data_IF_986764380754
#
_entry.id   IF_986764380754
#
_cell.length_a   1.000
_cell.length_b   1.000
_cell.length_c   1.000
_cell.angle_alpha   90.00
_cell.angle_beta   90.00
_cell.angle_gamma   90.00
#
_symmetry.space_group_name_H-M   'P 1'
#
loop_
_entity.id
_entity.type
_entity.pdbx_description
1 polymer ?
#
# COMPACT_ATOMS: atom_id res chain seq x y z
N UNK A 1 7.35 15.98 -0.33
CA UNK A 1 6.73 14.66 -0.56
C UNK A 1 5.81 15.35 -1.99
N UNK A 2 6.09 14.38 -2.79
CA UNK A 2 5.01 14.68 -3.72
C UNK A 2 3.63 14.21 -3.43
N UNK A 3 2.45 14.72 -4.09
CA UNK A 3 1.19 14.30 -3.85
C UNK A 3 0.35 14.90 -5.13
N UNK A 4 -0.87 13.28 -5.19
CA UNK A 4 -1.84 13.38 -6.31
C UNK A 4 -2.46 14.98 -6.21
N UNK A 5 -2.62 14.97 -7.14
CA UNK A 5 -3.59 16.30 -7.71
C UNK A 5 -5.30 15.98 -7.61
N UNK A 6 -6.12 16.95 -7.41
CA UNK A 6 -7.50 16.98 -7.54
C UNK A 6 -7.92 16.28 -9.31
N UNK A 7 -8.45 15.18 -9.02
CA UNK A 7 -8.56 13.98 -10.53
C UNK A 7 -7.76 13.50 -10.87
N UNK A 8 -6.17 13.13 -10.05
CA UNK A 8 -5.65 12.18 -10.34
C UNK A 8 -6.43 10.38 -10.64
N UNK A 9 -6.06 9.88 -11.13
CA UNK A 9 -6.33 8.22 -10.48
C UNK A 9 -4.61 7.71 -9.72
N UNK A 10 -5.00 7.17 -8.61
CA UNK A 10 -4.24 7.12 -7.70
C UNK A 10 -3.93 5.36 -7.71
N UNK A 11 -2.57 4.77 -8.55
CA UNK A 11 -1.85 3.21 -8.43
C UNK A 11 -1.45 3.31 -7.16
N UNK A 12 -1.83 3.25 -6.13
CA UNK A 12 -1.55 3.02 -4.62
C UNK A 12 -0.19 1.71 -4.66
N UNK A 13 -0.24 1.02 -5.30
CA UNK A 13 0.94 0.26 -5.93
C UNK A 13 1.73 -0.46 -6.69
N UNK A 14 2.67 -0.21 -7.39
CA UNK A 14 3.35 -0.58 -8.51
C UNK A 14 4.89 -0.74 -8.51
N UNK A 15 5.08 -1.23 -9.61
CA UNK A 15 6.79 -1.95 -9.46
C UNK A 15 7.32 -1.45 -11.07
N UNK A 16 8.39 -0.30 -11.01
CA UNK A 16 8.86 -0.17 -12.14
C UNK A 16 7.50 0.86 -12.96
N UNK A 17 7.03 1.57 -12.05
CA UNK A 17 5.77 2.30 -13.05
C UNK A 17 6.61 3.63 -14.06
N UNK A 18 5.64 3.70 -14.89
CA UNK A 18 5.84 4.93 -15.84
C UNK A 18 5.16 5.97 -15.68
N UNK A 19 5.65 7.16 -15.17
CA UNK A 19 4.67 8.64 -14.95
C UNK A 19 3.64 8.54 -16.29
N UNK A 20 2.71 9.13 -16.14
CA UNK A 20 1.94 9.48 -17.14
C UNK A 20 0.34 10.84 -16.66
N UNK A 21 0.43 12.02 -17.36
CA UNK A 21 -0.63 13.25 -17.00
C UNK A 21 -1.47 12.45 -16.51
N UNK A 22 -2.61 12.78 -15.17
CA UNK A 22 -3.53 12.79 -14.79
C UNK A 22 -3.35 11.42 -13.95
N UNK A 23 -2.53 10.35 -13.46
CA UNK A 23 -1.62 10.00 -12.74
C UNK A 23 -0.76 9.53 -11.71
N UNK A 24 -1.24 9.60 -10.66
CA UNK A 24 -0.11 9.70 -9.63
C UNK A 24 0.16 7.97 -9.31
N UNK A 25 1.68 7.63 -9.09
CA UNK A 25 1.83 6.20 -8.92
C UNK A 25 2.47 6.78 -7.26
N UNK A 26 2.56 5.32 -6.71
CA UNK A 26 3.05 4.42 -5.00
C UNK A 26 4.33 3.39 -5.88
N UNK A 27 5.24 4.22 -6.09
CA UNK A 27 6.49 3.35 -6.96
C UNK A 27 7.24 2.47 -5.54
N UNK A 28 7.21 0.82 -5.62
CA UNK A 28 7.54 0.27 -4.44
C UNK A 28 9.16 -0.26 -4.90
N UNK A 29 9.91 0.11 -4.01
CA UNK A 29 11.55 0.35 -4.21
C UNK A 29 11.80 -1.07 -3.03
N UNK A 30 12.43 -2.18 -3.73
CA UNK A 30 13.14 -3.53 -2.78
C UNK A 30 14.35 -2.68 -2.42
N UNK A 31 15.00 -3.13 -1.12
CA UNK A 31 16.59 -3.13 -0.57
C UNK A 31 17.52 -4.45 -1.45
N UNK A 32 16.69 -5.26 -2.10
CA UNK A 32 17.92 -6.24 -2.67
C UNK A 32 18.50 -5.58 -4.16
N UNK A 33 17.42 -4.31 -4.59
CA UNK A 33 17.48 -3.77 -6.22
C UNK A 33 18.39 -2.77 -6.24
N UNK A 34 19.04 -2.40 -4.37
CA UNK A 34 20.21 -0.95 -4.39
C UNK A 34 19.89 0.07 -5.39
N UNK A 35 18.35 0.45 -5.54
CA UNK A 35 18.01 2.10 -6.59
C UNK A 35 17.64 2.67 -5.22
N UNK A 36 17.93 3.80 -5.70
CA UNK A 36 17.50 5.24 -5.15
C UNK A 36 16.37 5.66 -5.73
N UNK A 37 15.53 6.43 -5.30
CA UNK A 37 14.13 7.02 -5.58
C UNK A 37 14.52 8.30 -6.29
N UNK A 38 13.92 8.62 -7.30
CA UNK A 38 14.12 9.58 -8.03
C UNK A 38 13.11 10.47 -7.83
N UNK A 39 13.44 12.23 -7.54
CA UNK A 39 12.27 13.51 -7.93
C UNK A 39 11.33 13.32 -9.51
N UNK A 40 10.44 12.35 -9.74
CA UNK A 40 9.87 12.39 -10.42
C UNK A 40 8.25 13.07 -10.33
N UNK A 41 7.72 14.29 -11.27
CA UNK A 41 6.23 14.75 -11.02
C UNK A 41 5.39 12.97 -11.09
N UNK A 42 4.72 13.23 -10.31
CA UNK A 42 3.41 12.81 -9.84
C UNK A 42 3.60 11.28 -9.37
N UNK A 43 5.00 10.82 -8.86
CA UNK A 43 5.89 9.93 -7.99
C UNK A 43 5.82 9.98 -6.52
N UNK A 44 5.49 9.59 -5.87
CA UNK A 44 6.40 8.69 -4.43
C UNK A 44 6.55 7.37 -4.78
N UNK A 45 7.63 7.17 -3.37
CA UNK A 45 8.05 5.59 -3.53
C UNK A 45 7.76 5.29 -2.12
N UNK A 46 7.77 3.67 -2.02
CA UNK A 46 8.24 3.11 -1.05
C UNK A 46 9.35 2.78 -1.03
N UNK A 47 10.22 1.83 0.44
CA UNK A 47 11.12 1.29 0.84
C UNK A 47 11.13 0.17 1.65
N UNK A 48 11.24 -0.91 0.84
CA UNK A 48 11.67 -2.19 2.00
C UNK A 48 12.35 -3.35 1.87
N UNK A 49 11.97 -4.52 2.85
CA UNK A 49 12.58 -5.63 2.80
C UNK A 49 11.23 -6.80 1.93
N UNK A 50 11.26 -7.14 1.46
CA UNK A 50 10.40 -8.16 1.01
C UNK A 50 10.58 -9.70 1.02
N UNK A 51 9.72 -10.25 1.34
CA UNK A 51 10.08 -11.34 1.98
C UNK A 51 10.74 -12.50 0.96
N UNK A 52 10.20 -12.41 -0.22
CA UNK A 52 11.01 -13.12 -1.37
C UNK A 52 12.80 -13.18 -1.36
N UNK A 53 13.24 -11.77 -1.23
CA UNK A 53 14.38 -11.05 -1.77
C UNK A 53 15.47 -11.05 -0.17
N UNK A 54 14.94 -11.80 1.13
CA UNK A 54 15.08 -11.99 2.70
C UNK A 54 16.16 -13.32 2.57
N UNK A 55 17.69 -12.97 3.55
CA UNK A 55 17.77 -14.55 3.13
C UNK A 55 18.70 -13.76 4.77
N UNK A 56 19.12 -14.74 5.53
CA UNK A 56 20.52 -14.64 6.67
C UNK A 56 21.06 -13.67 6.39
N UNK A 57 21.87 -13.61 5.25
CA UNK A 57 23.09 -12.57 4.77
C UNK A 57 23.16 -11.24 4.68
N UNK A 58 21.78 -11.42 3.89
CA UNK A 58 21.39 -9.64 3.59
C UNK A 58 20.37 -9.23 4.75
N UNK A 59 20.08 -9.63 5.73
CA UNK A 59 19.18 -9.39 6.53
C UNK A 59 19.39 -7.76 7.11
N UNK A 60 20.75 -7.98 7.82
CA UNK A 60 21.54 -6.70 8.67
C UNK A 60 21.70 -5.76 7.58
N UNK A 61 22.21 -5.73 6.45
CA UNK A 61 22.69 -5.05 5.48
C UNK A 61 20.89 -4.35 4.95
N UNK A 62 20.03 -4.73 4.56
CA UNK A 62 19.23 -4.28 3.68
C UNK A 62 18.07 -3.53 5.05
N UNK A 63 18.06 -3.80 6.52
CA UNK A 63 17.59 -3.07 7.50
C UNK A 63 18.35 -2.32 7.74
N UNK A 64 19.64 -1.58 8.06
CA UNK A 64 20.46 -0.53 7.98
C UNK A 64 20.02 0.32 6.42
N UNK A 65 20.01 -0.01 5.09
CA UNK A 65 19.31 0.13 4.00
C UNK A 65 18.07 0.91 4.12
N UNK A 66 17.34 -0.01 4.75
CA UNK A 66 15.58 0.12 5.33
C UNK A 66 16.00 1.42 5.97
N UNK A 67 16.63 1.80 7.29
CA UNK A 67 16.68 2.37 8.15
C UNK A 67 16.99 4.09 7.79
N UNK A 68 18.06 4.02 6.67
CA UNK A 68 18.73 5.45 5.85
C UNK A 68 17.85 5.74 4.91
N UNK A 69 17.44 5.31 3.95
CA UNK A 69 17.00 5.86 3.00
C UNK A 69 15.35 5.92 3.15
N UNK A 70 14.50 5.44 4.14
CA UNK A 70 13.24 5.46 4.28
C UNK A 70 12.87 7.07 4.92
N UNK A 71 14.17 7.51 5.49
CA UNK A 71 14.31 9.03 6.07
C UNK A 71 14.24 10.38 4.64
N UNK A 72 14.35 9.57 3.55
CA UNK A 72 14.32 10.41 2.41
C UNK A 72 12.90 11.42 2.37
N UNK A 73 12.57 12.31 1.42
CA UNK A 73 11.13 13.17 1.22
C UNK A 73 10.49 12.64 0.33
N UNK A 74 11.13 11.69 -0.46
CA UNK A 74 10.03 11.16 -1.65
C UNK A 74 9.71 9.75 -1.52
N UNK A 75 10.74 9.10 -0.12
CA UNK A 75 9.82 7.99 0.22
C UNK A 75 8.67 8.18 1.61
N UNK A 76 7.61 7.39 1.72
CA UNK A 76 6.49 8.39 1.87
C UNK A 76 5.46 6.86 2.93
N UNK A 77 6.30 5.64 2.49
CA UNK A 77 6.08 4.72 3.42
C UNK A 77 7.06 3.70 3.31
N UNK A 78 7.11 2.66 4.22
CA UNK A 78 7.94 1.20 4.78
C UNK A 78 7.12 0.38 3.36
N UNK A 79 8.08 0.06 3.20
CA UNK A 79 7.38 -1.02 2.01
C UNK A 79 7.66 -1.58 0.61
N UNK A 80 7.73 -2.74 0.11
CA UNK A 80 7.17 -3.66 0.59
C UNK A 80 7.44 -4.64 1.44
N UNK A 81 6.82 -5.11 3.02
CA UNK A 81 7.07 -5.64 3.87
C UNK A 81 6.04 -6.66 4.18
N UNK A 82 6.64 -7.83 4.97
CA UNK A 82 5.88 -8.36 5.22
C UNK A 82 6.18 -10.08 5.25
N UNK A 83 4.84 -11.24 4.90
CA UNK A 83 4.88 -12.26 5.06
C UNK A 83 4.57 -13.22 3.47
N UNK A 84 5.07 -14.37 3.38
CA UNK A 84 4.77 -15.43 2.31
C UNK A 84 5.10 -16.70 2.81
N UNK A 85 4.02 -17.16 3.06
CA UNK A 85 4.36 -18.76 3.37
C UNK A 85 5.11 -19.63 2.33
N UNK A 86 4.53 -19.31 0.55
CA UNK A 86 4.55 -19.99 -0.32
C UNK A 86 6.14 -19.68 -0.56
N UNK A 87 7.21 -19.03 -0.27
CA UNK A 87 8.36 -18.16 -0.74
C UNK A 87 9.17 -17.89 0.21
N UNK A 88 10.29 -17.53 0.02
CA UNK A 88 11.58 -16.67 1.03
C UNK A 88 11.89 -17.50 2.06
N UNK A 89 12.55 -16.88 3.05
CA UNK A 89 13.12 -17.79 4.07
C UNK A 89 12.00 -18.56 5.17
N UNK A 90 12.72 -18.60 6.09
CA UNK A 90 11.45 -18.94 7.38
C UNK A 90 10.60 -18.30 8.02
N UNK A 91 9.42 -18.47 8.62
CA UNK A 91 8.32 -17.53 9.36
C UNK A 91 9.31 -16.51 10.43
N UNK A 92 10.27 -17.41 10.61
CA UNK A 92 11.25 -16.57 12.35
C UNK A 92 11.64 -15.13 11.70
N UNK A 93 12.33 -15.83 10.23
CA UNK A 93 13.30 -14.19 9.65
C UNK A 93 12.39 -13.47 9.13
N UNK A 94 11.38 -13.96 8.54
CA UNK A 94 10.51 -12.94 8.00
C UNK A 94 10.05 -12.43 9.12
N UNK A 95 9.16 -12.59 10.03
CA UNK A 95 8.70 -12.16 11.61
C UNK A 95 9.73 -11.09 11.95
N UNK A 96 11.20 -11.13 12.10
CA UNK A 96 12.11 -10.56 12.67
C UNK A 96 12.43 -8.89 12.07
N UNK A 97 11.79 -9.05 10.58
CA UNK A 97 12.92 -8.51 9.71
C UNK A 97 11.45 -7.83 9.53
N UNK A 98 9.79 -8.07 9.19
CA UNK A 98 9.10 -7.16 9.56
C UNK A 98 8.84 -6.64 10.63
N UNK A 99 8.75 -7.07 12.18
CA UNK A 99 9.16 -6.08 13.04
C UNK A 99 9.94 -4.98 13.59
N UNK A 100 11.36 -5.53 12.93
CA UNK A 100 12.34 -4.35 12.32
C UNK A 100 11.86 -2.69 11.75
N UNK A 101 10.99 -3.77 10.60
CA UNK A 101 10.42 -2.30 9.96
C UNK A 101 9.25 -1.35 10.18
N UNK A 102 8.84 -2.01 11.03
CA UNK A 102 7.25 -1.93 11.77
C UNK A 102 8.05 -1.11 12.84
N UNK A 103 8.85 -1.11 13.60
CA UNK A 103 9.77 -0.04 14.38
C UNK A 103 10.10 0.86 13.88
N UNK A 104 11.35 0.98 12.56
CA UNK A 104 11.55 2.04 12.06
C UNK A 104 10.18 2.80 11.54
N UNK A 105 9.12 2.04 10.91
CA UNK A 105 8.03 3.07 10.58
C UNK A 105 7.17 3.75 11.90
N UNK A 106 7.32 3.11 12.92
CA UNK A 106 7.16 4.37 14.35
C UNK A 106 7.59 5.22 14.82
N UNK A 107 9.38 5.02 14.53
CA UNK A 107 9.99 5.98 14.93
C UNK A 107 9.89 6.67 13.80
N UNK A 108 9.69 6.96 11.96
CA UNK A 108 10.18 8.17 11.74
C UNK A 108 8.39 8.38 11.12
N UNK A 109 7.39 7.65 11.70
CA UNK A 109 5.67 8.17 11.36
C UNK A 109 5.69 7.90 10.07
N UNK A 110 6.00 7.03 9.43
CA UNK A 110 5.84 6.86 8.11
C UNK A 110 4.65 5.38 7.54
N UNK A 111 3.36 5.06 7.24
CA UNK A 111 2.84 3.84 6.75
C UNK A 111 3.12 2.71 6.24
N UNK A 112 2.71 1.43 6.38
CA UNK A 112 3.57 0.14 6.07
C UNK A 112 2.48 -0.03 5.16
N UNK A 113 3.23 -0.50 3.57
CA UNK A 113 2.31 -1.44 2.65
C UNK A 113 3.14 -2.60 2.79
N UNK A 114 2.05 -3.69 2.85
CA UNK A 114 2.30 -4.92 3.57
C UNK A 114 2.34 -6.32 2.57
N UNK A 115 2.79 -6.86 1.97
CA UNK A 115 2.80 -8.02 1.31
C UNK A 115 2.46 -8.98 2.26
N UNK A 116 1.19 -9.81 1.70
CA UNK A 116 0.77 -11.09 2.98
C UNK A 116 0.78 -12.04 2.37
N UNK A 117 0.86 -12.87 1.56
CA UNK A 117 0.84 -14.49 1.07
C UNK A 117 0.66 -15.58 2.13
N UNK A 118 -0.77 -16.01 2.28
CA UNK A 118 -0.64 -17.00 3.82
C UNK A 118 -0.35 -16.82 5.13
N UNK A 119 0.42 -15.47 5.15
CA UNK A 119 0.78 -15.24 6.77
C UNK A 119 -0.05 -14.32 7.56
N UNK A 120 -1.49 -14.70 7.01
CA UNK A 120 -2.13 -13.80 7.70
C UNK A 120 -2.22 -13.58 9.55
N UNK A 121 -2.03 -15.13 9.99
CA UNK A 121 -1.47 -15.31 11.79
C UNK A 121 -0.34 -14.74 11.73
N UNK A 122 0.56 -14.40 11.03
CA UNK A 122 1.53 -13.89 10.99
C UNK A 122 1.61 -12.04 11.46
N UNK A 123 0.52 -12.09 10.55
CA UNK A 123 1.03 -10.76 10.57
C UNK A 123 -0.43 -9.89 11.60
N UNK A 124 -1.56 -10.74 11.52
CA UNK A 124 -2.44 -10.40 12.90
C UNK A 124 -1.80 -10.11 14.70
N UNK A 125 -0.85 -11.38 14.72
CA UNK A 125 0.12 -11.26 15.88
C UNK A 125 0.82 -10.44 16.28
N UNK A 126 1.77 -9.76 14.86
CA UNK A 126 2.57 -8.95 15.37
C UNK A 126 1.67 -7.57 15.52
N UNK A 127 1.01 -7.28 14.07
CA UNK A 127 -0.16 -5.72 14.88
C UNK A 127 -0.77 -5.96 16.90
N UNK A 128 -1.10 -7.34 16.83
CA UNK A 128 -1.48 -7.11 17.82
C UNK A 128 -0.81 -7.02 19.22
N UNK A 129 0.38 -7.26 19.01
CA UNK A 129 1.87 -6.90 19.71
C UNK A 129 1.80 -5.74 19.86
N UNK A 130 2.26 -5.44 18.82
CA UNK A 130 2.85 -4.10 18.75
C UNK A 130 1.81 -2.34 18.63
N UNK A 131 0.31 -2.74 18.28
CA UNK A 131 -0.28 -1.87 18.42
C UNK A 131 0.07 -1.05 17.51
N UNK A 132 0.39 -0.52 16.02
CA UNK A 132 0.96 0.59 15.37
C UNK A 132 0.27 1.37 15.34
N UNK A 133 0.48 2.60 15.75
CA UNK A 133 -0.12 4.00 14.89
C UNK A 133 -0.09 4.24 13.98
N UNK A 134 0.96 4.10 13.30
CA UNK A 134 0.99 3.86 12.07
C UNK A 134 0.00 3.60 11.16
N UNK A 135 -0.36 3.90 9.93
CA UNK A 135 -1.28 2.97 9.35
C UNK A 135 -0.83 2.17 8.59
N UNK A 136 -1.32 0.74 8.19
CA UNK A 136 -0.98 -0.10 7.47
C UNK A 136 -1.67 -0.53 6.19
N UNK A 137 -1.39 -0.42 5.05
CA UNK A 137 -2.01 -1.49 4.26
C UNK A 137 -1.79 -2.85 3.31
N UNK A 138 -2.45 -3.34 3.72
CA UNK A 138 -2.08 -4.71 2.50
C UNK A 138 -2.42 -4.38 1.63
N UNK A 139 -1.46 -4.52 0.63
CA UNK A 139 -1.78 -4.17 -0.83
C UNK A 139 -2.09 -6.44 -1.40
N UNK A 140 -2.57 -5.93 -2.95
CA UNK A 140 -2.78 -6.95 -3.31
C UNK A 140 -4.29 -7.71 -2.87
N UNK A 141 -4.60 -7.62 -2.36
CA UNK A 141 -5.50 -8.21 -1.49
C UNK A 141 -6.50 -8.43 -2.78
N UNK A 142 -6.92 -10.31 -2.44
CA UNK A 142 -7.90 -10.70 -2.98
C UNK A 142 -9.22 -11.44 -2.39
N UNK A 143 -9.02 -11.71 -1.03
CA UNK A 143 -9.61 -12.81 0.34
C UNK A 143 -10.82 -12.23 -0.55
N UNK A 144 -11.93 -13.53 1.01
CA UNK A 144 -13.18 -12.85 1.22
C UNK A 144 -13.36 -11.70 2.22
N UNK A 145 -14.58 -11.71 2.39
CA UNK A 145 -15.44 -10.45 3.20
C UNK A 145 -14.62 -10.74 4.36
N UNK A 146 -14.53 -11.76 4.86
CA UNK A 146 -14.54 -12.39 6.04
C UNK A 146 -12.98 -11.77 6.73
N UNK A 147 -12.24 -12.32 5.50
CA UNK A 147 -10.50 -12.11 6.30
C UNK A 147 -11.00 -9.85 6.13
N UNK A 148 -11.13 -10.28 4.81
CA UNK A 148 -11.50 -8.33 4.75
C UNK A 148 -12.12 -7.49 6.35
N UNK A 149 -12.94 -8.07 6.48
CA UNK A 149 -13.30 -7.24 7.68
C UNK A 149 -12.30 -7.92 8.53
N UNK A 150 -11.91 -8.83 8.98
CA UNK A 150 -11.05 -9.12 10.16
C UNK A 150 -9.67 -7.78 10.33
N UNK A 151 -9.25 -7.47 9.02
CA UNK A 151 -8.00 -6.76 8.81
C UNK A 151 -8.30 -5.42 8.94
N UNK A 152 -9.97 -4.94 8.27
CA UNK A 152 -10.20 -3.30 8.72
C UNK A 152 -10.66 -3.02 9.76
N UNK A 153 -11.15 -4.02 10.56
CA UNK A 153 -11.61 -3.93 12.10
C UNK A 153 -10.29 -3.72 12.88
N UNK A 154 -9.10 -4.19 12.49
CA UNK A 154 -7.90 -3.63 13.09
C UNK A 154 -7.15 -2.30 12.23
N UNK A 155 -7.96 -1.37 11.97
CA UNK A 155 -7.65 -0.41 11.36
C UNK A 155 -6.24 -0.41 9.85
N UNK A 156 -6.42 -1.66 9.36
CA UNK A 156 -5.82 -1.63 8.31
C UNK A 156 -6.41 -0.90 6.82
N UNK A 157 -6.00 -1.07 6.13
CA UNK A 157 -6.34 -0.45 4.88
C UNK A 157 -6.16 -1.19 3.50
N UNK A 158 -7.15 -1.52 2.57
CA UNK A 158 -6.89 -2.74 1.38
C UNK A 158 -6.51 -2.29 0.32
N UNK A 159 -6.09 -2.44 -0.83
CA UNK A 159 -5.49 -2.53 -1.92
C UNK A 159 -6.02 -4.04 -2.74
N UNK A 160 -6.82 -3.15 -3.36
CA UNK A 160 -8.01 -4.59 -4.37
C UNK A 160 -6.93 -4.63 -5.22
N UNK A 161 -6.40 -6.29 -5.27
CA UNK A 161 -5.41 -6.75 -6.84
C UNK A 161 -5.62 -6.67 -8.15
N UNK A 162 -5.29 -6.03 -9.03
CA UNK A 162 -5.96 -5.75 -10.30
C UNK A 162 -6.46 -6.66 -10.85
N UNK A 163 -6.12 -8.08 -10.67
CA UNK A 163 -6.62 -8.99 -12.10
C UNK A 163 -7.95 -9.73 -11.05
N UNK A 164 -8.33 -9.10 -9.61
CA UNK A 164 -9.51 -9.53 -8.83
C UNK A 164 -10.32 -8.31 -9.09
N UNK A 165 -10.05 -7.01 -8.87
CA UNK A 165 -10.96 -6.19 -9.28
C UNK A 165 -11.73 -6.08 -10.86
N UNK A 166 -10.72 -6.86 -11.48
CA UNK A 166 -11.41 -6.58 -12.86
C UNK A 166 -12.54 -8.08 -13.36
N UNK A 167 -12.50 -8.91 -12.20
CA UNK A 167 -13.51 -9.76 -12.20
C UNK A 167 -14.91 -9.53 -11.68
N UNK A 168 -16.07 -10.25 -12.05
CA UNK A 168 -17.65 -9.89 -11.45
C UNK A 168 -17.78 -10.14 -10.19
N UNK A 169 -16.96 -11.35 -9.54
CA UNK A 169 -16.92 -11.49 -8.27
C UNK A 169 -16.57 -9.86 -7.34
N UNK A 170 -15.36 -9.27 -7.43
CA UNK A 170 -14.74 -8.63 -7.08
C UNK A 170 -15.93 -7.14 -6.59
N UNK A 171 -17.22 -6.95 -7.64
CA UNK A 171 -18.18 -6.60 -6.94
C UNK A 171 -18.89 -6.79 -5.37
N UNK A 172 -19.04 -8.10 -5.57
CA UNK A 172 -19.82 -8.55 -4.06
C UNK A 172 -19.16 -8.33 -3.11
N UNK A 173 -17.37 -8.09 -3.06
CA UNK A 173 -16.56 -7.68 -1.83
C UNK A 173 -16.93 -6.28 -1.77
N UNK A 174 -16.65 -5.49 -3.40
CA UNK A 174 -16.14 -4.36 -2.87
C UNK A 174 -17.30 -3.21 -2.22
N UNK A 175 -18.74 -3.77 -2.59
CA UNK A 175 -20.06 -3.10 -2.08
C UNK A 175 -20.09 -3.58 -0.65
N UNK A 176 -19.77 -4.84 -0.15
CA UNK A 176 -19.50 -5.14 1.16
C UNK A 176 -18.80 -4.66 2.32
N UNK A 177 -17.78 -3.77 1.58
CA UNK A 177 -16.27 -2.87 2.38
C UNK A 177 -16.47 -1.02 2.78
N UNK A 178 -16.16 -0.80 3.81
CA UNK A 178 -15.95 0.80 3.87
C UNK A 178 -15.27 1.44 2.85
N UNK A 179 -15.67 1.69 1.91
CA UNK A 179 -14.98 2.06 0.61
C UNK A 179 -13.84 3.42 0.83
N UNK A 180 -14.26 4.27 2.40
CA UNK A 180 -12.67 4.83 2.99
C UNK A 180 -11.48 4.45 3.04
N UNK A 181 -11.19 2.97 3.33
CA UNK A 181 -10.65 2.30 3.38
C UNK A 181 -9.71 1.52 2.35
N UNK A 182 -10.27 1.65 0.95
CA UNK A 182 -9.61 0.96 0.01
C UNK A 182 -8.84 1.72 -0.94
N UNK A 183 -7.75 1.18 -2.04
CA UNK A 183 -7.24 1.36 -2.52
C UNK A 183 -7.31 0.38 -3.99
N UNK A 184 -6.78 0.46 -5.13
CA UNK A 184 -6.64 0.15 -6.19
C UNK A 184 -5.16 0.43 -6.73
N UNK A 185 -4.83 -0.52 -7.29
CA UNK A 185 -3.51 -1.12 -7.80
C UNK A 185 -3.09 -1.78 -9.01
N UNK A 186 -2.14 -1.79 -9.92
CA UNK A 186 -2.20 -2.27 -10.95
C UNK A 186 -1.02 -3.58 -10.31
N UNK A 187 -0.05 -3.57 -9.47
CA UNK A 187 1.21 -4.51 -8.71
C UNK A 187 2.17 -4.17 -9.94
N UNK A 188 1.92 -3.18 -10.77
CA UNK A 188 3.10 -3.80 -12.08
C UNK A 188 2.81 -4.03 -13.18
N UNK A 189 1.54 -4.65 -13.27
CA UNK A 189 1.15 -5.45 -14.32
C UNK A 189 1.15 -4.62 -15.96
N UNK A 190 0.84 -5.20 -16.98
CA UNK A 190 0.74 -4.21 -18.11
C UNK A 190 -0.76 -3.88 -18.15
N UNK A 191 -1.45 -3.32 -17.74
CA UNK A 191 -2.89 -2.81 -17.26
C UNK A 191 -3.22 -1.35 -16.93
N UNK A 192 -4.14 -0.90 -17.48
CA UNK A 192 -4.30 0.92 -17.54
C UNK A 192 -4.57 0.58 -16.00
N UNK A 193 -4.35 1.49 -15.12
CA UNK A 193 -5.16 2.26 -14.44
C UNK A 193 -6.54 2.61 -14.37
N UNK A 194 -6.79 3.00 -14.90
CA UNK A 194 -8.27 3.89 -15.60
C UNK A 194 -9.06 2.83 -15.79
N UNK A 195 -8.72 2.32 -16.40
CA UNK A 195 -9.34 0.41 -17.00
C UNK A 195 -10.36 -0.26 -15.48
N UNK A 196 -9.28 -0.56 -14.31
CA UNK A 196 -9.82 -0.47 -13.16
C UNK A 196 -10.63 -0.08 -12.26
N UNK A 197 -10.66 1.67 -12.26
CA UNK A 197 -11.64 2.45 -12.20
C UNK A 197 -12.39 2.56 -12.76
N UNK A 198 -12.88 2.38 -13.93
CA UNK A 198 -14.16 2.87 -14.74
C UNK A 198 -14.88 0.97 -14.39
N UNK A 199 -14.66 0.00 -14.31
CA UNK A 199 -15.15 -1.25 -14.05
C UNK A 199 -15.44 -1.06 -12.38
N UNK A 200 -14.22 -0.71 -11.36
CA UNK A 200 -14.83 -0.20 -9.99
C UNK A 200 -16.24 0.56 -10.12
N UNK A 201 -16.24 1.51 -10.88
CA UNK A 201 -16.92 2.56 -10.58
C UNK A 201 -18.68 1.80 -10.90
N UNK A 202 -18.50 1.04 -12.05
CA UNK A 202 -19.05 0.27 -12.60
C UNK A 202 -20.10 -0.28 -11.61
N UNK A 203 -19.44 -1.02 -11.12
CA UNK A 203 -19.95 -2.24 -10.02
C UNK A 203 -20.73 -1.35 -8.79
N UNK A 204 -19.77 -0.31 -8.02
CA UNK A 204 -20.37 0.16 -7.27
C UNK A 204 -21.09 1.34 -7.47
N UNK A 205 -21.99 1.67 -9.03
CA UNK A 205 -22.49 2.24 -9.45
C UNK A 205 -22.42 3.86 -9.15
N UNK A 206 -21.18 4.13 -9.05
CA UNK A 206 -21.18 5.60 -9.24
C UNK A 206 -20.20 6.00 -10.29
N UNK A 207 -20.15 7.51 -10.65
CA UNK A 207 -19.70 7.94 -11.53
C UNK A 207 -17.66 7.80 -11.36
N UNK A 208 -16.87 7.53 -11.70
CA UNK A 208 -15.52 7.81 -11.48
C UNK A 208 -15.10 8.60 -10.92
N UNK A 209 -15.64 9.92 -11.34
CA UNK A 209 -14.82 11.06 -10.80
C UNK A 209 -14.99 11.10 -9.34
N UNK A 210 -16.24 10.81 -8.77
CA UNK A 210 -16.26 10.05 -7.37
C UNK A 210 -15.95 9.22 -6.29
N UNK A 211 -15.18 8.25 -7.57
CA UNK A 211 -14.63 7.01 -6.93
C UNK A 211 -13.00 7.60 -6.64
N UNK A 212 -12.45 8.77 -7.75
CA UNK A 212 -11.02 9.27 -7.88
C UNK A 212 -10.84 9.97 -6.94
N UNK A 213 -11.86 11.00 -6.61
CA UNK A 213 -12.12 11.70 -5.16
C UNK A 213 -12.23 10.67 -4.07
N UNK A 214 -12.92 9.65 -4.02
CA UNK A 214 -12.72 8.99 -2.87
C UNK A 214 -11.42 8.72 -2.09
N UNK A 215 -10.56 8.15 -3.05
CA UNK A 215 -9.64 7.41 -2.96
C UNK A 215 -8.21 8.78 -2.73
N UNK A 216 -8.71 9.57 -3.49
CA UNK A 216 -7.55 10.30 -2.74
C UNK A 216 -7.74 11.10 -1.08
N UNK A 217 -9.12 11.17 -1.09
CA UNK A 217 -9.36 11.69 0.48
C UNK A 217 -8.84 10.56 1.03
N UNK A 218 -8.85 9.18 0.90
CA UNK A 218 -8.24 7.63 1.26
C UNK A 218 -7.01 8.27 1.74
N UNK A 219 -6.25 8.61 0.60
CA UNK A 219 -4.68 8.47 0.26
C UNK A 219 -4.49 9.78 1.63
N UNK A 220 -5.19 11.14 1.57
CA UNK A 220 -4.56 12.22 2.30
C UNK A 220 -4.76 11.48 3.57
N UNK A 221 -5.84 10.18 4.26
CA UNK A 221 -6.03 10.11 5.64
C UNK A 221 -5.18 9.08 5.75
N UNK A 222 -4.79 8.30 4.84
CA UNK A 222 -3.50 7.36 5.03
C UNK A 222 -2.49 7.68 5.33
N UNK A 223 -1.67 8.76 4.73
CA UNK A 223 -0.52 9.38 4.42
C UNK A 223 -0.67 10.52 5.57
N UNK A 224 -1.91 11.16 6.15
CA UNK A 224 -1.40 12.15 6.97
C UNK A 224 -1.77 13.36 6.59
N UNK A 225 -2.18 13.60 5.32
CA UNK A 225 -1.39 14.81 5.01
C UNK A 225 -3.03 15.83 5.20
N UNK A 226 -2.76 16.58 5.77
CA UNK A 226 -4.08 17.74 5.68
C UNK A 226 -4.73 18.25 4.68
N UNK A 227 -6.39 18.08 4.09
CA UNK A 227 -6.85 18.96 3.19
C UNK A 227 -6.43 20.64 3.36
N UNK A 228 -6.22 20.90 1.66
CA UNK A 228 -5.65 22.77 2.17
C UNK A 228 -6.67 23.49 3.16
N UNK A 229 -6.56 24.27 3.99
CA UNK A 229 -7.34 25.43 4.25
C UNK A 229 -8.74 25.86 3.71
N UNK A 230 -8.82 25.40 2.35
CA UNK A 230 -9.93 26.48 1.52
C UNK A 230 -10.91 25.35 1.68
N UNK A 231 -10.67 23.82 1.95
CA UNK A 231 -11.71 22.69 1.88
C UNK A 231 -12.92 22.90 3.69
N UNK A 232 -12.38 23.18 4.50
CA UNK A 232 -12.58 23.35 5.62
C UNK A 232 -13.84 24.35 6.20
N UNK A 233 -14.37 24.77 4.49
CA UNK A 233 -15.40 25.90 5.25
C UNK A 233 -16.65 25.44 4.34
N UNK A 234 -17.55 24.17 4.90
CA UNK A 234 -18.83 24.62 4.96
C UNK A 234 -18.93 23.56 5.96
N UNK A 235 -20.18 23.89 7.02
CA UNK A 235 -20.73 23.51 7.46
C UNK A 235 -22.44 22.23 6.90
#
# INVERSE_FOLDING_TARGET
MQQPQPGDYIDIHVHGGKPAPGIFILESLMAHEEKLPADKQGVAYTFGIHPWFLNEDNHDKHILSVDQIVRLPTIIAIGEAGFDRLRGPSAGLQRQTFEEQVMISEEIKKPVIIHCVRGWDELLSVQKRFRPKMPWLVHGFRGNTVLANQLLSKGMYLSIWFEFALRPESAGLLKALPLEKIFLETDGADVDIKHIYDKVAADLNMPVDQLKKLIIRNFNTFFGIEPPAAARLSP
#
